data_IF_704554813661
#
_entry.id   IF_704554813661
#
_cell.length_a   1.000
_cell.length_b   1.000
_cell.length_c   1.000
_cell.angle_alpha   90.00
_cell.angle_beta   90.00
_cell.angle_gamma   90.00
#
_symmetry.space_group_name_H-M   'P 1'
#
loop_
_entity.id
_entity.type
_entity.pdbx_description
1 polymer ?
#
# COMPACT_ATOMS: atom_id res chain seq x y z
N UNK A 1 -22.37 1.24 8.70
CA UNK A 1 -21.74 2.41 8.31
C UNK A 1 -20.94 2.21 6.90
N UNK A 2 -20.62 3.35 6.66
CA UNK A 2 -19.53 3.74 5.32
C UNK A 2 -18.19 3.56 5.47
N UNK A 3 -17.56 2.87 4.66
CA UNK A 3 -16.69 2.73 4.79
C UNK A 3 -15.34 4.27 5.13
N UNK A 4 -14.87 4.55 6.25
CA UNK A 4 -14.04 5.72 6.69
C UNK A 4 -12.99 5.48 6.76
N UNK A 5 -11.70 6.75 6.48
CA UNK A 5 -10.54 7.03 6.55
C UNK A 5 -9.81 6.09 7.82
N UNK A 6 -10.54 6.25 8.83
CA UNK A 6 -9.83 5.68 10.23
C UNK A 6 -10.02 4.41 10.19
N UNK A 7 -11.03 3.90 9.07
CA UNK A 7 -10.98 2.23 9.25
C UNK A 7 -9.85 1.40 8.71
N UNK A 8 -9.32 2.31 7.45
CA UNK A 8 -8.62 2.35 6.62
C UNK A 8 -7.32 1.78 7.28
N UNK A 9 -6.50 3.34 8.15
CA UNK A 9 -5.64 3.48 8.91
C UNK A 9 -5.51 2.44 9.82
N UNK A 10 -6.27 1.97 10.59
CA UNK A 10 -6.42 1.17 11.68
C UNK A 10 -6.38 -0.20 11.04
N UNK A 11 -6.55 -0.51 10.27
CA UNK A 11 -6.53 -1.67 9.36
C UNK A 11 -4.40 -1.83 8.26
N UNK A 12 -4.29 -0.57 8.60
CA UNK A 12 -2.89 -0.48 8.06
C UNK A 12 -1.76 -0.24 8.84
N UNK A 13 -2.44 0.00 10.09
CA UNK A 13 -1.17 -0.25 11.48
C UNK A 13 -1.23 -1.70 11.99
N UNK A 14 -2.28 -2.16 11.86
CA UNK A 14 -2.17 -3.61 12.38
C UNK A 14 -1.89 -4.37 11.88
N UNK A 15 -2.05 -4.62 10.26
CA UNK A 15 -1.09 -5.40 9.40
C UNK A 15 0.50 -5.36 9.78
N UNK A 16 1.27 -6.74 10.06
CA UNK A 16 2.07 -7.09 10.46
C UNK A 16 3.53 -7.08 8.97
N UNK A 17 2.47 -7.56 7.93
CA UNK A 17 3.36 -7.61 6.76
C UNK A 17 2.90 -7.49 5.43
N UNK A 18 3.77 -6.68 4.37
CA UNK A 18 3.23 -6.38 3.48
C UNK A 18 2.43 -7.60 2.70
N UNK A 19 3.14 -8.78 3.02
CA UNK A 19 2.42 -9.54 1.69
C UNK A 19 0.90 -9.92 2.17
N UNK A 20 0.34 -9.88 3.60
CA UNK A 20 -0.98 -9.99 3.96
C UNK A 20 -1.64 -8.90 3.88
N UNK A 21 -1.43 -7.72 3.42
CA UNK A 21 -1.74 -7.02 2.92
C UNK A 21 -3.05 -7.52 1.66
N UNK A 22 -4.23 -7.20 1.86
CA UNK A 22 -5.59 -7.82 1.39
C UNK A 22 -6.80 -6.74 1.08
N UNK A 23 -7.08 -5.94 -0.29
CA UNK A 23 -7.82 -4.82 -0.62
C UNK A 23 -9.57 -5.63 -0.27
N UNK A 24 -9.71 -6.84 -0.16
CA UNK A 24 -10.65 -7.78 0.78
C UNK A 24 -11.43 -7.39 1.99
N UNK A 25 -10.09 -7.01 3.30
CA UNK A 25 -10.64 -6.30 4.35
C UNK A 25 -11.11 -5.15 4.81
N UNK A 26 -10.33 -4.27 3.62
CA UNK A 26 -10.93 -3.15 3.68
C UNK A 26 -12.27 -2.49 3.06
N UNK A 27 -13.19 -3.11 3.64
CA UNK A 27 -14.98 -2.69 3.23
C UNK A 27 -15.87 -1.81 4.54
N UNK A 28 -16.67 -1.54 4.03
CA UNK A 28 -17.81 -1.19 4.96
C UNK A 28 -18.26 -2.31 5.63
N UNK A 29 -19.25 -2.12 7.15
CA UNK A 29 -19.81 -2.85 7.69
C UNK A 29 -20.78 -4.00 6.48
N UNK A 30 -20.85 -3.68 5.46
CA UNK A 30 -22.19 -4.30 4.83
C UNK A 30 -21.62 -5.26 3.72
N UNK A 31 -19.78 -5.15 3.60
CA UNK A 31 -18.51 -5.74 2.76
C UNK A 31 -18.85 -4.74 2.05
N UNK A 32 -19.07 -3.71 1.49
CA UNK A 32 -19.64 -2.55 0.12
C UNK A 32 -17.75 -2.01 0.33
N UNK A 33 -16.92 -1.76 -0.86
CA UNK A 33 -15.75 -1.59 -0.88
C UNK A 33 -15.76 -0.18 -1.13
N UNK A 34 -16.91 0.91 -1.40
CA UNK A 34 -17.29 2.17 -2.30
C UNK A 34 -16.16 2.99 -1.51
N UNK A 35 -15.12 3.48 -2.19
CA UNK A 35 -14.90 5.11 -1.84
C UNK A 35 -13.20 4.34 -1.38
N UNK A 36 -12.70 3.06 -1.35
CA UNK A 36 -11.77 2.30 -1.20
C UNK A 36 -10.22 3.03 -1.55
N UNK A 37 -10.36 3.11 -2.77
CA UNK A 37 -9.45 3.69 -3.58
C UNK A 37 -8.64 4.91 -3.01
N UNK A 38 -9.80 6.16 -3.10
CA UNK A 38 -10.00 7.34 -2.61
C UNK A 38 -9.48 7.74 -1.35
N UNK A 39 -9.44 6.96 -0.27
CA UNK A 39 -9.18 6.82 0.94
C UNK A 39 -7.55 6.05 0.70
N UNK A 40 -7.34 4.99 0.00
CA UNK A 40 -6.36 4.80 -0.03
C UNK A 40 -5.26 5.77 -0.14
N UNK A 41 -5.28 6.58 -1.23
CA UNK A 41 -4.67 7.57 -2.11
C UNK A 41 -4.35 8.75 -1.07
N UNK A 42 -5.42 9.04 -0.37
CA UNK A 42 -5.64 10.01 0.93
C UNK A 42 -4.61 9.94 1.78
N UNK A 43 -4.70 9.07 1.88
CA UNK A 43 -3.73 8.16 3.51
C UNK A 43 -2.21 8.14 2.93
N UNK A 44 -2.53 7.68 1.51
CA UNK A 44 -0.77 7.63 1.16
C UNK A 44 -0.40 9.47 0.44
N UNK A 45 -1.22 10.14 0.20
CA UNK A 45 -0.82 11.57 0.64
C UNK A 45 -0.27 12.10 1.84
N UNK A 46 -1.39 11.80 2.87
CA UNK A 46 -0.82 12.49 4.03
C UNK A 46 0.24 11.81 4.93
N UNK A 47 0.81 10.74 4.69
CA UNK A 47 1.87 10.32 5.01
C UNK A 47 2.92 10.78 4.41
N UNK A 48 2.40 10.76 3.31
CA UNK A 48 3.80 11.83 2.30
C UNK A 48 3.95 12.94 2.89
N UNK A 49 3.48 13.65 3.35
CA UNK A 49 3.68 14.81 3.65
C UNK A 49 4.13 14.89 5.16
N UNK A 50 4.03 13.69 6.11
CA UNK A 50 4.29 13.51 7.10
C UNK A 50 5.67 13.23 7.32
N UNK A 51 6.14 12.80 6.32
CA UNK A 51 7.85 12.08 6.25
C UNK A 51 8.54 13.79 5.98
N UNK A 52 8.11 14.47 4.74
CA UNK A 52 8.74 15.42 4.12
C UNK A 52 8.69 16.53 5.25
N UNK A 53 7.42 16.96 6.48
CA UNK A 53 7.27 17.39 7.09
C UNK A 53 8.13 17.38 8.85
N UNK A 54 8.36 15.65 9.08
CA UNK A 54 9.22 15.61 9.97
C UNK A 54 10.56 15.63 9.66
N UNK A 55 10.82 15.17 8.59
CA UNK A 55 12.51 15.86 7.88
C UNK A 55 12.61 16.97 8.34
N UNK A 56 12.29 17.95 7.49
CA UNK A 56 12.42 19.66 7.73
C UNK A 56 12.35 20.06 9.17
N UNK A 57 11.62 19.19 10.13
CA UNK A 57 11.65 19.87 11.63
C UNK A 57 12.35 19.45 12.50
N UNK A 58 13.30 18.34 12.13
CA UNK A 58 14.10 17.26 12.95
C UNK A 58 15.40 17.61 12.99
N UNK A 59 15.81 18.48 12.03
CA UNK A 59 17.20 18.99 11.44
C UNK A 59 18.35 17.94 11.64
N UNK A 60 17.96 16.53 11.74
CA UNK A 60 18.73 15.74 11.11
C UNK A 60 17.83 15.12 9.76
N UNK A 61 18.62 14.62 8.97
CA UNK A 61 18.26 14.03 7.93
C UNK A 61 18.01 12.67 7.82
N UNK A 62 16.69 12.74 8.12
CA UNK A 62 16.00 11.68 8.41
C UNK A 62 15.79 10.39 6.74
N UNK A 63 15.44 11.38 6.10
CA UNK A 63 15.57 11.09 4.79
C UNK A 63 16.63 11.67 4.15
N UNK A 64 17.24 10.86 2.95
CA UNK A 64 18.18 11.04 2.06
C UNK A 64 17.52 12.54 0.81
N UNK A 65 18.33 13.40 0.50
CA UNK A 65 17.76 14.04 -1.11
C UNK A 65 17.46 13.20 -1.92
N UNK A 66 17.61 12.16 -2.05
CA UNK A 66 17.18 11.50 -3.32
C UNK A 66 16.01 10.74 -2.88
N UNK A 67 15.41 10.43 -1.28
CA UNK A 67 13.85 9.94 -1.12
C UNK A 67 13.63 11.17 -1.10
N UNK A 68 13.62 12.45 -0.70
CA UNK A 68 12.60 13.23 -0.61
C UNK A 68 12.17 13.79 -2.22
N UNK A 69 13.01 13.88 -3.47
CA UNK A 69 12.44 14.14 -4.47
C UNK A 69 11.69 12.86 -4.70
N UNK A 70 11.94 11.49 -4.97
CA UNK A 70 11.20 10.72 -5.07
C UNK A 70 9.84 10.62 -4.56
N UNK A 71 10.01 10.78 -3.08
CA UNK A 71 8.48 11.48 -2.35
C UNK A 71 7.75 12.46 -3.08
N UNK A 72 8.57 13.62 -3.61
CA UNK A 72 7.71 14.49 -4.36
C UNK A 72 7.43 14.20 -5.53
N UNK A 73 8.35 13.46 -6.12
CA UNK A 73 7.57 13.04 -7.37
C UNK A 73 6.43 12.26 -7.37
N UNK A 74 6.33 10.93 -6.41
CA UNK A 74 5.26 10.29 -5.55
C UNK A 74 3.98 10.85 -5.43
N UNK A 75 3.97 11.82 -5.12
CA UNK A 75 2.77 13.03 -4.17
C UNK A 75 2.39 13.59 -5.56
N UNK A 76 3.26 14.14 -6.91
CA UNK A 76 2.55 14.63 -7.54
C UNK A 76 2.55 13.67 -8.96
N UNK A 77 2.63 12.05 -8.68
CA UNK A 77 1.97 11.90 -9.45
C UNK A 77 0.61 11.10 -9.04
N UNK A 78 0.67 11.29 -7.25
CA UNK A 78 -0.79 10.81 -6.95
C UNK A 78 -2.06 11.81 -6.95
N UNK A 79 -1.53 13.31 -7.17
CA UNK A 79 -2.76 14.25 -6.97
C UNK A 79 -2.75 14.48 -8.44
N UNK A 80 -2.18 13.55 -9.21
CA UNK A 80 -2.54 13.58 -10.77
C UNK A 80 -3.57 12.33 -11.28
N UNK A 81 -3.70 11.75 -10.09
CA UNK A 81 -4.85 10.44 -10.28
C UNK A 81 -6.31 11.18 -10.09
N UNK A 82 -6.86 10.95 -11.09
CA UNK A 82 -9.03 10.89 -10.92
C UNK A 82 -8.94 10.81 -9.07
N UNK A 83 -9.65 11.62 -8.10
CA UNK A 83 -9.68 11.12 -6.82
C UNK A 83 -10.84 10.46 -7.06
N UNK A 84 -12.11 10.27 -7.96
CA UNK A 84 -12.80 9.39 -8.01
C UNK A 84 -12.08 8.37 -9.55
N UNK A 85 -11.74 6.89 -8.93
CA UNK A 85 -12.09 6.26 -10.09
C UNK A 85 -13.25 5.54 -9.97
N UNK A 86 -14.12 6.34 -10.47
CA UNK A 86 -15.71 5.83 -11.13
C UNK A 86 -15.82 6.15 -12.61
N UNK A 87 -16.53 5.34 -13.30
CA UNK A 87 -16.66 5.47 -14.68
C UNK A 87 -16.69 6.80 -15.18
N UNK A 88 -17.47 7.86 -14.80
CA UNK A 88 -17.71 9.25 -14.79
C UNK A 88 -16.65 9.81 -14.84
N UNK A 89 -15.15 9.51 -14.10
CA UNK A 89 -14.19 10.10 -13.86
C UNK A 89 -13.52 9.97 -14.58
N UNK A 90 -13.35 8.05 -15.13
CA UNK A 90 -12.59 7.84 -16.00
C UNK A 90 -13.35 8.26 -17.58
N UNK A 91 -14.63 8.65 -17.51
CA UNK A 91 -14.35 9.31 -19.05
C UNK A 91 -14.37 11.09 -19.32
N UNK A 92 -13.71 11.43 -18.25
CA UNK A 92 -13.01 12.41 -18.63
C UNK A 92 -11.48 12.36 -19.16
N UNK A 93 -10.70 11.64 -18.58
CA UNK A 93 -9.21 10.96 -18.97
C UNK A 93 -9.01 10.18 -20.10
N UNK A 94 -8.72 11.15 -20.83
CA UNK A 94 -8.21 10.07 -22.48
C UNK A 94 -7.02 9.53 -22.22
N UNK A 95 -6.10 9.42 -21.74
CA UNK A 95 -4.80 8.88 -20.91
C UNK A 95 -4.49 8.22 -19.83
N UNK A 96 -5.41 7.20 -19.61
CA UNK A 96 -5.42 6.82 -18.04
C UNK A 96 -4.06 5.72 -18.15
N UNK A 97 -3.74 5.17 -19.36
CA UNK A 97 -2.48 4.41 -19.51
C UNK A 97 -1.15 5.48 -19.40
N UNK A 98 -1.48 6.97 -19.78
CA UNK A 98 -0.09 7.63 -19.42
C UNK A 98 -0.07 7.82 -17.95
N UNK A 99 -1.03 8.12 -17.51
CA UNK A 99 -1.47 8.27 -15.69
C UNK A 99 -1.06 7.10 -14.75
N UNK A 100 -1.56 6.31 -15.20
CA UNK A 100 -0.97 4.86 -14.69
C UNK A 100 0.70 4.45 -14.58
N UNK A 101 0.92 4.78 -15.83
CA UNK A 101 2.68 4.57 -15.93
C UNK A 101 3.18 5.56 -15.14
N UNK A 102 2.85 6.53 -14.96
CA UNK A 102 3.48 7.30 -14.12
C UNK A 102 3.35 7.39 -13.06
N UNK A 103 2.26 6.67 -12.49
CA UNK A 103 1.97 6.61 -11.13
C UNK A 103 2.59 4.98 -10.62
N UNK A 104 3.44 4.04 -11.69
CA UNK A 104 3.96 2.78 -11.59
C UNK A 104 5.80 3.40 -11.62
N UNK A 105 5.97 4.43 -12.03
CA UNK A 105 7.16 4.62 -12.62
C UNK A 105 7.94 5.79 -11.22
N UNK A 106 6.98 6.37 -11.05
CA UNK A 106 7.41 7.46 -9.47
C UNK A 106 7.24 5.89 -8.27
N UNK A 107 6.27 5.11 -8.28
CA UNK A 107 6.64 4.28 -7.13
C UNK A 107 8.04 3.39 -7.52
N UNK A 108 8.09 2.81 -8.18
CA UNK A 108 9.49 2.59 -8.82
C UNK A 108 10.81 3.38 -8.14
N UNK A 109 10.47 4.33 -8.40
CA UNK A 109 11.86 5.47 -8.72
C UNK A 109 11.54 5.38 -6.77
N UNK A 110 10.41 5.83 -6.09
CA UNK A 110 10.47 5.93 -4.91
C UNK A 110 11.21 4.55 -4.04
N UNK A 111 10.57 3.31 -4.52
CA UNK A 111 10.82 2.03 -3.95
C UNK A 111 12.44 1.85 -4.06
N UNK A 112 13.00 2.37 -5.37
CA UNK A 112 14.15 2.63 -5.25
C UNK A 112 15.34 3.16 -4.36
N UNK A 113 14.60 4.22 -4.15
CA UNK A 113 15.30 5.64 -2.75
C UNK A 113 15.49 4.72 -1.59
N UNK A 114 14.68 4.63 -1.42
CA UNK A 114 14.67 3.98 -0.01
C UNK A 114 15.94 3.35 0.71
N UNK A 115 16.47 3.68 1.43
CA UNK A 115 17.57 3.58 2.33
C UNK A 115 17.27 3.16 3.89
N UNK A 116 16.41 4.04 4.23
CA UNK A 116 15.69 4.49 5.57
C UNK A 116 14.35 3.47 5.72
N UNK A 117 14.02 2.10 5.60
CA UNK A 117 12.87 1.56 5.76
C UNK A 117 12.15 2.19 6.54
N UNK A 118 12.77 1.71 8.53
CA UNK A 118 11.39 2.39 9.08
C UNK A 118 10.79 3.45 9.00
N UNK A 119 11.32 4.56 8.39
CA UNK A 119 11.06 5.92 8.25
C UNK A 119 9.62 5.71 7.35
N UNK A 120 9.84 4.77 6.48
CA UNK A 120 8.49 4.80 5.18
C UNK A 120 7.80 3.50 5.35
N UNK A 121 7.95 2.37 6.60
CA UNK A 121 7.28 1.62 6.48
C UNK A 121 5.31 1.52 6.53
N UNK A 122 5.01 2.84 6.89
CA UNK A 122 3.73 2.94 6.92
C UNK A 122 3.12 3.37 5.85
N UNK A 123 3.94 4.28 4.89
CA UNK A 123 3.91 4.82 3.30
C UNK A 123 3.42 3.36 2.55
N UNK A 124 4.56 2.32 2.61
CA UNK A 124 4.72 1.94 1.99
C UNK A 124 3.65 0.49 1.63
N UNK A 125 3.29 0.72 3.31
CA UNK A 125 1.51 -0.32 3.25
C UNK A 125 0.29 0.22 2.55
N UNK A 126 0.32 1.53 2.76
CA UNK A 126 -0.33 2.35 1.73
C UNK A 126 -0.47 1.97 0.62
N UNK A 127 0.80 1.89 -0.09
CA UNK A 127 1.19 1.89 -1.55
C UNK A 127 0.99 0.66 -2.03
N UNK A 128 1.16 -1.10 -1.25
CA UNK A 128 0.82 -1.67 -1.81
C UNK A 128 -0.73 -2.41 -1.45
N UNK A 129 -1.52 -1.71 -0.62
CA UNK A 129 -2.66 -1.40 -0.35
C UNK A 129 -3.41 -1.05 -2.22
N UNK A 130 -3.00 0.33 -2.37
CA UNK A 130 -3.09 1.19 -3.85
C UNK A 130 -3.32 -0.01 -4.65
N UNK A 131 -1.81 -0.26 -4.82
CA UNK A 131 -1.39 -1.42 -5.96
C UNK A 131 -2.60 -2.55 -6.00
N UNK A 132 -2.68 -3.14 -4.75
CA UNK A 132 -3.99 -4.39 -4.90
C UNK A 132 -5.37 -4.16 -5.20
N UNK A 133 -5.58 -2.55 -5.21
CA UNK A 133 -6.90 -2.25 -5.34
C UNK A 133 -7.38 -2.17 -6.95
N UNK A 134 -6.17 -1.45 -7.44
CA UNK A 134 -5.60 -1.39 -9.15
C UNK A 134 -6.11 -2.93 -9.68
N UNK A 135 -4.65 -3.53 -9.00
CA UNK A 135 -5.00 -5.57 -9.82
C UNK A 135 -5.92 -5.78 -9.99
N UNK A 136 -6.87 -5.91 -8.63
CA UNK A 136 -8.11 -6.40 -8.58
C UNK A 136 -8.89 -5.68 -9.55
N UNK A 137 -9.49 -4.03 -9.89
CA UNK A 137 -9.93 -3.65 -10.62
C UNK A 137 -9.52 -4.03 -12.10
N UNK A 138 -8.41 -4.44 -12.32
CA UNK A 138 -7.59 -5.10 -13.50
C UNK A 138 -7.60 -6.74 -13.96
N UNK A 139 -8.86 -7.34 -13.00
CA UNK A 139 -9.24 -8.41 -12.68
C UNK A 139 -10.13 -9.01 -12.84
N UNK A 140 -11.19 -7.88 -12.24
CA UNK A 140 -12.25 -8.09 -12.81
C UNK A 140 -13.38 -8.51 -14.04
N UNK A 141 -12.74 -8.10 -14.78
CA UNK A 141 -13.03 -8.08 -16.33
C UNK A 141 -12.03 -8.68 -17.38
N UNK A 142 -12.25 -9.60 -18.42
CA UNK A 142 -11.62 -10.79 -19.43
C UNK A 142 -11.55 -9.41 -20.45
N UNK A 143 -10.91 -9.35 -21.17
CA UNK A 143 -10.81 -8.02 -22.23
C UNK A 143 -9.98 -6.83 -21.82
N UNK A 144 -10.99 -6.27 -23.09
CA UNK A 144 -10.72 -4.53 -22.67
C UNK A 144 -11.29 -3.74 -21.30
N UNK A 145 -10.72 -2.77 -21.29
CA UNK A 145 -11.53 -2.15 -20.08
C UNK A 145 -12.46 -1.24 -20.93
N UNK A 146 -13.74 -1.19 -20.71
CA UNK A 146 -14.51 0.08 -21.14
C UNK A 146 -14.93 0.18 -20.45
N UNK A 147 -15.36 1.65 -20.85
CA UNK A 147 -16.09 2.57 -19.85
C UNK A 147 -17.63 3.24 -20.81
N UNK A 148 -18.70 3.25 -20.11
CA UNK A 148 -20.03 3.45 -20.26
C UNK A 148 -21.20 2.85 -20.19
N UNK A 149 -22.21 2.95 -21.35
CA UNK A 149 -23.42 2.30 -20.93
C UNK A 149 -24.58 2.32 -22.29
N UNK A 150 -24.95 1.15 -22.81
CA UNK A 150 -25.45 1.06 -23.93
C UNK A 150 -24.29 1.04 -25.12
N UNK A 151 -25.55 1.83 -25.94
CA UNK A 151 -24.42 2.46 -27.66
C UNK A 151 -23.42 3.63 -27.22
N UNK A 152 -23.02 3.90 -25.79
CA UNK A 152 -22.09 5.41 -25.73
C UNK A 152 -21.04 4.20 -24.92
N UNK A 153 -19.97 3.80 -25.46
CA UNK A 153 -19.11 2.90 -24.83
C UNK A 153 -17.46 3.21 -25.40
N UNK A 154 -16.48 3.37 -24.74
CA UNK A 154 -14.86 3.54 -24.78
C UNK A 154 -14.06 3.02 -24.63
N UNK A 155 -13.27 1.94 -25.12
CA UNK A 155 -11.91 1.23 -24.59
C UNK A 155 -10.95 2.46 -23.78
N UNK A 156 -10.88 2.30 -22.88
CA UNK A 156 -10.01 3.23 -22.42
C UNK A 156 -8.84 2.53 -21.74
N UNK A 157 -8.81 0.85 -21.48
CA UNK A 157 -7.44 0.33 -21.78
C UNK A 157 -7.51 -0.95 -23.08
N UNK A 158 -6.46 -0.88 -23.91
CA UNK A 158 -6.74 -2.33 -24.67
C UNK A 158 -6.73 -3.73 -23.76
N UNK A 159 -6.94 -4.62 -24.54
CA UNK A 159 -6.54 -5.89 -23.57
C UNK A 159 -5.05 -6.66 -22.96
N UNK A 160 -4.13 -6.29 -23.97
CA UNK A 160 -2.88 -6.09 -24.09
C UNK A 160 -2.29 -4.68 -22.72
N UNK A 161 -2.70 -4.12 -22.91
CA UNK A 161 -2.56 -2.66 -21.54
C UNK A 161 -2.88 -3.47 -20.50
N UNK A 162 -4.21 -3.95 -20.42
CA UNK A 162 -4.46 -4.24 -19.42
C UNK A 162 -3.41 -5.30 -18.60
N UNK A 163 -2.94 -6.36 -19.76
CA UNK A 163 -2.47 -7.50 -18.88
C UNK A 163 -0.89 -7.33 -18.68
N UNK A 164 -0.60 -6.01 -19.62
CA UNK A 164 1.21 -5.31 -19.11
C UNK A 164 0.70 -4.48 -18.29
N UNK A 165 -0.03 -4.25 -17.75
CA UNK A 165 -0.34 -3.13 -16.34
C UNK A 165 -0.01 -4.06 -15.32
N UNK A 166 -0.90 -5.02 -15.77
CA UNK A 166 -1.14 -6.27 -14.60
C UNK A 166 -0.03 -6.88 -13.95
N UNK A 167 1.15 -7.33 -15.24
CA UNK A 167 2.39 -7.42 -14.93
C UNK A 167 3.19 -6.91 -14.51
N UNK A 168 3.63 -5.58 -14.70
CA UNK A 168 4.02 -4.17 -14.04
C UNK A 168 3.29 -4.08 -12.45
N UNK A 169 2.44 -3.90 -12.27
CA UNK A 169 1.70 -4.42 -10.82
C UNK A 169 2.49 -5.66 -9.86
N UNK A 170 2.34 -6.51 -10.49
CA UNK A 170 3.07 -7.70 -9.82
C UNK A 170 4.40 -7.71 -9.60
N UNK A 171 5.36 -6.93 -10.75
CA UNK A 171 6.89 -6.59 -10.59
C UNK A 171 6.95 -6.03 -9.41
N UNK A 172 6.18 -4.81 -9.20
CA UNK A 172 6.32 -3.56 -8.02
C UNK A 172 6.22 -4.30 -7.12
N UNK A 173 5.26 -4.77 -6.82
CA UNK A 173 4.61 -5.62 -5.90
C UNK A 173 5.90 -6.67 -5.12
N UNK A 174 6.17 -7.47 -6.18
CA UNK A 174 7.34 -8.29 -5.41
C UNK A 174 8.64 -7.77 -5.37
N UNK A 175 8.90 -6.74 -5.74
CA UNK A 175 10.16 -6.05 -5.28
C UNK A 175 10.09 -5.01 -4.17
N UNK A 176 8.83 -4.33 -4.30
CA UNK A 176 8.55 -4.07 -2.47
C UNK A 176 8.89 -5.29 -1.44
N UNK A 177 8.29 -6.07 -2.09
CA UNK A 177 8.40 -7.32 -1.13
C UNK A 177 9.27 -7.84 -0.22
N UNK A 178 10.16 -8.46 -2.03
CA UNK A 178 12.02 -8.41 -1.74
C UNK A 178 12.65 -7.69 -0.88
N UNK A 179 12.78 -6.37 -1.06
CA UNK A 179 13.13 -5.29 -0.61
C UNK A 179 12.73 -4.93 1.18
N UNK A 180 11.64 -4.91 1.71
CA UNK A 180 11.28 -5.14 2.84
C UNK A 180 10.95 -6.08 3.55
N UNK A 181 10.64 -7.14 3.30
CA UNK A 181 10.44 -8.61 4.22
C UNK A 181 11.71 -9.40 4.54
N UNK A 182 12.76 -8.94 3.32
CA UNK A 182 14.10 -9.12 3.61
C UNK A 182 14.70 -8.90 4.80
N UNK A 183 14.25 -7.40 5.27
CA UNK A 183 14.74 -6.79 6.73
C UNK A 183 13.22 -7.11 7.40
N UNK A 184 12.68 -7.84 7.66
CA UNK A 184 11.21 -8.21 8.38
C UNK A 184 12.80 -9.45 8.78
N UNK A 185 13.23 -9.67 10.38
CA UNK A 185 13.20 -10.69 11.34
C UNK A 185 11.46 -11.35 11.43
N UNK A 186 10.86 -12.36 11.14
CA UNK A 186 9.97 -12.75 11.61
C UNK A 186 9.58 -12.83 13.34
N UNK A 187 9.05 -11.81 13.80
CA UNK A 187 9.01 -11.70 15.16
C UNK A 187 8.86 -12.85 15.28
N UNK A 188 10.86 -13.04 16.18
CA UNK A 188 10.50 -14.05 17.75
C UNK A 188 9.24 -13.63 18.64
N UNK A 189 8.46 -14.86 18.35
CA UNK A 189 7.50 -15.26 19.08
C UNK A 189 8.42 -14.58 20.53
N UNK A 190 8.02 -13.97 21.26
CA UNK A 190 8.26 -14.10 22.63
C UNK A 190 7.52 -15.02 23.47
N UNK A 191 7.84 -15.87 23.13
CA UNK A 191 7.76 -17.46 23.87
C UNK A 191 8.38 -16.22 25.37
N UNK A 192 6.98 -16.35 26.18
CA UNK A 192 6.94 -15.76 27.47
C UNK A 192 7.84 -16.54 28.47
N UNK A 193 8.77 -15.81 28.57
CA UNK A 193 9.64 -16.85 29.67
C UNK A 193 9.37 -17.37 31.25
N UNK A 194 8.05 -17.03 31.32
CA UNK A 194 7.26 -18.16 32.61
C UNK A 194 7.56 -19.66 32.63
N UNK A 195 7.83 -20.43 31.36
CA UNK A 195 7.77 -21.50 31.88
C UNK A 195 9.07 -22.04 31.82
N UNK A 196 10.25 -21.07 32.24
CA UNK A 196 11.55 -21.22 33.03
C UNK A 196 11.49 -21.29 34.74
N UNK A 197 10.67 -20.21 34.69
CA UNK A 197 10.24 -19.95 36.40
C UNK A 197 9.38 -20.99 37.23
N UNK A 198 8.49 -21.78 36.40
CA UNK A 198 8.05 -23.33 36.95
C UNK A 198 8.80 -24.73 37.19
N UNK A 199 10.16 -24.35 36.55
CA UNK A 199 11.10 -25.51 36.54
C UNK A 199 12.12 -25.09 37.65
N UNK A 200 12.67 -23.73 38.39
CA UNK A 200 13.10 -23.54 39.43
C UNK A 200 12.45 -23.71 40.35
N UNK A 201 11.12 -23.30 40.12
CA UNK A 201 10.58 -23.39 41.58
C UNK A 201 10.30 -24.87 42.57
N UNK A 202 10.63 -25.78 41.22
CA UNK A 202 10.01 -27.38 41.42
C UNK A 202 11.22 -28.01 42.30
N UNK A 203 12.62 -27.57 42.16
CA UNK A 203 13.65 -28.30 42.67
C UNK A 203 14.05 -27.57 43.90
N UNK A 204 13.14 -26.62 44.47
CA UNK A 204 13.37 -25.79 45.92
C UNK A 204 12.76 -26.43 46.74
N UNK A 205 11.50 -27.32 46.62
CA UNK A 205 10.94 -28.32 47.30
C UNK A 205 11.09 -29.48 47.96
N UNK A 206 12.27 -30.17 47.53
CA UNK A 206 12.22 -31.80 47.80
C UNK A 206 13.79 -31.84 49.06
N UNK A 207 14.00 -30.18 49.59
CA UNK A 207 15.01 -30.56 51.02
C UNK A 207 14.66 -29.92 52.02
N UNK A 208 13.06 -30.39 52.41
CA UNK A 208 13.09 -30.74 53.68
C UNK A 208 12.02 -31.76 53.93
N UNK A 209 12.60 -32.83 54.55
CA UNK A 209 12.56 -33.74 55.48
C UNK A 209 14.00 -34.44 55.58
#
# INVERSE_FOLDING_TARGET
>A
MSLTKAKVIDYLLHVNSLKVIDNHQVKDDKGNKTGQTTLAIQIGQEWINEILDQDCMSGHNRITENERDALIALREAIDSLPTSMSISSLMSIMDLDGIQNKLFESITIYIASITQVEEHKTLLKAVVLVLKIIEYDLSKKEGPITIGYGFFSMVVLSDEQRKANHTKIKEIRTNIIQKFDSCYEPEQTCSTSMDLLKESFACLQLGYK
#
